data_IF_167605113576
#
_entry.id   IF_167605113576
#
_cell.length_a   1.000
_cell.length_b   1.000
_cell.length_c   1.000
_cell.angle_alpha   90.00
_cell.angle_beta   90.00
_cell.angle_gamma   90.00
#
_symmetry.space_group_name_H-M   'P 1'
#
loop_
_entity.id
_entity.type
_entity.pdbx_description
1 polymer ?
#
# COMPACT_ATOMS: atom_id res chain seq x y z
N UNK A 1 17.04 -2.53 -25.09
CA UNK A 1 17.46 -2.65 -23.69
C UNK A 1 16.83 -2.92 -23.01
N UNK A 2 16.95 -4.31 -22.54
CA UNK A 2 15.81 -4.72 -21.44
C UNK A 2 15.89 -4.67 -19.80
N UNK A 3 15.66 -3.97 -19.27
CA UNK A 3 15.98 -4.02 -17.80
C UNK A 3 15.48 -5.39 -17.51
N UNK A 4 15.80 -6.62 -17.65
CA UNK A 4 15.59 -7.45 -16.37
C UNK A 4 15.70 -7.52 -15.08
N UNK A 5 15.23 -6.19 -14.12
CA UNK A 5 15.73 -6.07 -12.87
C UNK A 5 15.43 -7.23 -12.17
N UNK A 6 16.28 -8.02 -11.63
CA UNK A 6 16.39 -9.24 -11.22
C UNK A 6 15.46 -9.10 -9.25
N UNK A 7 14.13 -9.93 -9.95
CA UNK A 7 13.44 -9.95 -8.69
C UNK A 7 14.20 -10.70 -7.51
N UNK A 8 14.73 -9.96 -6.66
CA UNK A 8 15.11 -10.81 -5.35
C UNK A 8 14.03 -11.46 -4.93
N UNK A 9 14.37 -12.77 -3.90
CA UNK A 9 13.80 -13.46 -3.01
C UNK A 9 12.40 -13.10 -2.30
N UNK A 10 12.87 -11.34 -1.73
CA UNK A 10 12.59 -9.93 -1.11
C UNK A 10 11.66 -9.14 -1.40
N UNK A 11 11.35 -9.08 -2.54
CA UNK A 11 10.14 -8.50 -3.66
C UNK A 11 9.31 -9.15 -4.42
N UNK A 12 8.82 -10.72 -4.39
CA UNK A 12 7.71 -11.30 -4.84
C UNK A 12 6.56 -10.48 -4.31
N UNK A 13 5.86 -10.69 -5.19
CA UNK A 13 4.45 -10.44 -5.03
C UNK A 13 3.66 -11.45 -4.14
N UNK A 14 2.38 -11.34 -3.51
CA UNK A 14 2.00 -12.25 -2.76
C UNK A 14 1.07 -12.51 -3.81
N UNK A 15 1.04 -14.19 -4.18
CA UNK A 15 0.42 -14.79 -5.31
C UNK A 15 -1.24 -14.78 -5.15
N UNK A 16 -1.24 -14.45 -4.00
CA UNK A 16 -2.96 -15.20 -3.61
C UNK A 16 -2.94 -13.72 -2.63
N UNK A 17 -3.23 -12.42 -3.66
CA UNK A 17 -4.47 -11.67 -2.59
C UNK A 17 -5.58 -11.87 -2.24
N UNK A 18 -6.19 -12.02 -2.58
CA UNK A 18 -7.97 -13.09 -2.04
C UNK A 18 -7.43 -13.48 -0.48
N UNK A 19 -6.37 -14.43 -0.34
CA UNK A 19 -6.47 -15.20 0.37
C UNK A 19 -5.73 -14.15 1.53
N UNK A 20 -4.43 -13.20 1.00
CA UNK A 20 -4.20 -12.42 2.20
C UNK A 20 -5.19 -11.30 2.33
N UNK A 21 -6.32 -10.73 1.94
CA UNK A 21 -7.27 -9.55 1.92
C UNK A 21 -7.94 -10.77 3.17
N UNK A 22 -8.93 -11.66 2.99
CA UNK A 22 -9.30 -12.27 4.25
C UNK A 22 -8.76 -12.47 5.62
N UNK A 23 -7.33 -12.99 5.32
CA UNK A 23 -6.80 -13.31 6.51
C UNK A 23 -6.30 -12.00 7.37
N UNK A 24 -5.93 -10.88 6.77
CA UNK A 24 -5.28 -9.40 7.16
C UNK A 24 -7.28 -9.20 7.88
N UNK A 25 -8.28 -9.26 7.09
CA UNK A 25 -10.00 -8.88 8.23
C UNK A 25 -9.92 -9.54 9.29
N UNK A 26 -9.59 -10.94 8.79
CA UNK A 26 -9.93 -11.85 10.17
C UNK A 26 -8.76 -11.41 11.38
N UNK A 27 -7.88 -11.00 10.98
CA UNK A 27 -6.68 -10.92 12.17
C UNK A 27 -7.08 -9.71 12.52
N UNK A 28 -7.56 -8.87 12.33
CA UNK A 28 -8.44 -7.50 12.64
C UNK A 28 -9.21 -7.85 13.73
N UNK A 29 -10.65 -8.45 13.16
CA UNK A 29 -11.19 -8.93 13.82
C UNK A 29 -11.17 -9.79 15.24
N UNK A 30 -9.99 -10.88 15.01
CA UNK A 30 -9.14 -11.42 16.11
C UNK A 30 -9.42 -10.56 17.24
N UNK A 31 -7.91 -9.67 16.67
CA UNK A 31 -7.06 -8.60 17.44
C UNK A 31 -8.39 -7.59 18.34
N UNK A 32 -9.33 -7.28 17.51
CA UNK A 32 -10.67 -6.40 18.45
C UNK A 32 -11.28 -7.13 19.26
N UNK A 33 -10.72 -8.73 19.10
CA UNK A 33 -11.76 -9.26 20.35
C UNK A 33 -11.11 -9.47 21.62
N UNK A 34 -9.70 -10.02 21.19
CA UNK A 34 -8.72 -9.63 22.34
C UNK A 34 -8.80 -8.61 23.13
N UNK A 35 -8.48 -7.52 22.58
CA UNK A 35 -8.53 -6.03 23.29
C UNK A 35 -9.90 -6.15 23.82
N UNK A 36 -10.92 -6.44 23.38
CA UNK A 36 -12.44 -6.28 24.10
C UNK A 36 -12.50 -7.29 24.91
N UNK A 37 -11.56 -8.66 25.26
CA UNK A 37 -11.68 -9.43 26.82
C UNK A 37 -10.82 -9.62 27.66
N UNK A 38 -10.05 -8.64 27.55
CA UNK A 38 -9.00 -8.51 28.71
C UNK A 38 -9.43 -8.19 29.98
N UNK A 39 -10.68 -7.64 30.33
CA UNK A 39 -10.79 -8.19 31.67
C UNK A 39 -10.95 -10.10 32.60
N UNK A 40 -11.17 -10.58 31.55
CA UNK A 40 -11.22 -12.06 32.11
C UNK A 40 -10.00 -13.00 31.62
N UNK A 41 -9.25 -13.01 32.08
CA UNK A 41 -7.99 -13.55 32.22
C UNK A 41 -8.02 -15.14 31.19
N UNK A 42 -9.08 -16.17 31.56
CA UNK A 42 -8.98 -16.97 31.14
C UNK A 42 -9.27 -17.00 29.10
N UNK A 43 -10.77 -15.99 29.19
CA UNK A 43 -11.20 -15.42 27.90
C UNK A 43 -9.77 -14.55 27.08
N UNK A 44 -9.52 -14.10 27.47
CA UNK A 44 -8.06 -13.20 27.52
C UNK A 44 -7.07 -14.37 26.50
N UNK A 45 -6.26 -15.26 27.45
CA UNK A 45 -5.32 -16.57 26.73
C UNK A 45 -6.22 -17.14 25.96
N UNK A 46 -7.40 -17.63 26.10
CA UNK A 46 -7.85 -18.35 24.82
C UNK A 46 -8.08 -17.44 23.28
N UNK A 47 -8.57 -15.87 23.09
CA UNK A 47 -8.66 -15.04 22.37
C UNK A 47 -6.58 -14.81 22.07
N UNK A 48 -5.94 -14.80 22.79
CA UNK A 48 -4.51 -14.58 21.90
C UNK A 48 -3.69 -15.49 21.42
N UNK A 49 -4.02 -17.22 21.93
CA UNK A 49 -3.65 -18.07 21.56
C UNK A 49 -4.44 -17.97 19.91
N UNK A 50 -5.53 -17.72 20.22
CA UNK A 50 -6.14 -17.87 18.82
C UNK A 50 -5.85 -16.57 17.38
N UNK A 51 -5.24 -15.69 17.90
CA UNK A 51 -4.68 -15.07 17.39
C UNK A 51 -2.97 -15.15 16.66
N UNK A 52 -2.39 -15.61 17.77
CA UNK A 52 -1.22 -15.85 17.53
C UNK A 52 -0.91 -17.15 16.08
N UNK A 53 -1.96 -18.27 16.34
CA UNK A 53 -2.46 -18.84 15.55
C UNK A 53 -2.20 -18.00 13.79
N UNK A 54 -3.46 -17.20 14.13
CA UNK A 54 -4.23 -16.68 12.29
C UNK A 54 -2.54 -15.30 12.03
N UNK A 55 -1.96 -15.36 13.42
CA UNK A 55 -0.55 -14.23 12.99
C UNK A 55 0.00 -14.90 12.60
N UNK A 56 0.58 -16.27 12.79
CA UNK A 56 1.70 -16.53 12.43
C UNK A 56 1.12 -17.15 10.57
N UNK A 57 0.13 -17.46 10.32
CA UNK A 57 -0.11 -17.74 8.87
C UNK A 57 0.36 -16.36 7.84
N UNK A 58 -0.55 -15.21 8.61
CA UNK A 58 -0.77 -14.58 7.66
C UNK A 58 1.11 -13.84 7.87
N UNK A 59 1.98 -13.68 8.91
CA UNK A 59 2.95 -13.31 8.64
C UNK A 59 4.15 -14.23 8.00
N UNK A 60 3.86 -15.73 7.21
CA UNK A 60 4.24 -16.21 6.64
C UNK A 60 4.32 -16.04 5.41
N UNK A 61 3.00 -15.64 4.82
CA UNK A 61 2.27 -14.79 3.69
C UNK A 61 2.96 -13.29 3.15
N UNK A 62 3.22 -12.69 4.31
CA UNK A 62 4.08 -11.17 4.33
C UNK A 62 5.31 -11.27 4.74
N UNK A 63 5.89 -12.18 5.50
CA UNK A 63 7.45 -11.81 5.26
C UNK A 63 7.70 -12.07 4.11
N UNK A 64 8.81 -10.98 3.70
CA UNK A 64 10.10 -11.22 2.86
C UNK A 64 9.13 -11.12 1.24
N UNK A 65 7.39 -10.68 1.09
CA UNK A 65 6.97 -9.94 0.26
C UNK A 65 6.71 -8.68 -0.19
N UNK A 66 6.39 -8.18 -1.42
CA UNK A 66 5.93 -6.85 -1.71
C UNK A 66 4.70 -6.81 -0.93
N UNK A 67 4.80 -5.21 -0.07
CA UNK A 67 3.39 -4.64 0.56
C UNK A 67 2.35 -4.36 -0.30
N UNK A 68 1.13 -4.61 -0.32
CA UNK A 68 0.50 -3.59 -0.97
C UNK A 68 -1.08 -3.90 0.11
N UNK A 69 -1.24 -2.69 0.03
CA UNK A 69 -2.29 -1.94 1.03
C UNK A 69 -3.44 -2.93 0.24
N UNK A 70 -4.49 -3.75 1.82
CA UNK A 70 -5.60 -4.73 1.34
C UNK A 70 -6.92 -3.92 1.05
N UNK A 71 -6.78 -2.19 1.68
CA UNK A 71 -8.20 -1.91 1.22
C UNK A 71 -8.11 -1.13 -0.09
N UNK A 72 -6.93 -0.82 -0.70
CA UNK A 72 -6.76 -0.33 -1.85
C UNK A 72 -6.57 -1.02 -2.60
N UNK A 73 -6.45 -2.44 -2.91
CA UNK A 73 -6.14 -3.54 -3.50
C UNK A 73 -8.03 -3.67 -4.03
N UNK A 74 -8.65 -3.46 -2.30
CA UNK A 74 -10.01 -4.40 -2.81
C UNK A 74 -10.78 -3.62 -3.07
N UNK A 75 -10.51 -1.78 -3.49
CA UNK A 75 -10.88 -1.44 -3.88
C UNK A 75 -11.03 -1.22 -5.44
N UNK A 76 -9.80 -1.40 -6.33
CA UNK A 76 -9.16 -1.39 -7.44
C UNK A 76 -9.81 -2.92 -8.16
N UNK A 77 -9.66 -3.82 -7.17
CA UNK A 77 -10.30 -4.94 -7.71
C UNK A 77 -12.23 -5.17 -7.96
N UNK A 78 -12.84 -4.26 -7.26
CA UNK A 78 -14.28 -3.98 -7.74
C UNK A 78 -14.20 -3.14 -8.52
N UNK A 79 -13.58 -2.08 -8.91
CA UNK A 79 -13.69 -1.06 -10.18
C UNK A 79 -13.18 -1.71 -11.29
N UNK A 80 -12.41 -3.06 -11.64
CA UNK A 80 -12.13 -3.98 -12.14
C UNK A 80 -12.92 -4.54 -12.52
N UNK A 81 -14.19 -5.07 -11.42
CA UNK A 81 -15.13 -6.05 -12.03
C UNK A 81 -16.04 -5.06 -12.07
N UNK A 82 -16.73 -3.50 -12.38
CA UNK A 82 -17.56 -2.55 -12.66
C UNK A 82 -16.88 -2.21 -14.01
N UNK A 83 -15.65 -1.93 -14.44
CA UNK A 83 -15.48 -1.41 -15.39
C UNK A 83 -15.16 0.09 -14.82
N UNK A 84 -15.62 0.89 -13.45
CA UNK A 84 -15.04 1.52 -13.36
C UNK A 84 -13.67 2.38 -13.04
N UNK A 85 -13.67 4.00 -13.60
CA UNK A 85 -12.36 4.71 -14.04
C UNK A 85 -12.15 5.47 -12.63
N UNK A 86 -12.53 5.75 -11.57
CA UNK A 86 -12.58 6.57 -10.51
C UNK A 86 -11.62 7.07 -9.89
N UNK A 87 -10.96 8.20 -9.83
CA UNK A 87 -10.24 8.57 -9.12
C UNK A 87 -10.18 8.26 -7.63
N UNK A 88 -9.10 7.13 -7.12
CA UNK A 88 -8.67 6.51 -5.73
C UNK A 88 -7.99 7.53 -4.87
N UNK A 89 -8.53 8.02 -3.78
CA UNK A 89 -7.44 8.84 -2.81
C UNK A 89 -6.85 7.75 -2.10
N UNK A 90 -5.39 7.32 -1.58
CA UNK A 90 -4.67 7.18 -1.31
C UNK A 90 -3.41 7.86 -0.10
N UNK A 91 -3.21 7.57 1.24
CA UNK A 91 -2.27 7.50 2.11
C UNK A 91 -1.17 6.47 1.85
N UNK A 92 -1.43 5.64 1.53
CA UNK A 92 -0.19 4.25 1.46
C UNK A 92 0.60 4.78 0.31
N UNK A 93 1.69 5.39 0.68
CA UNK A 93 2.68 4.95 -0.21
C UNK A 93 3.79 4.04 -0.63
N UNK A 94 3.47 3.51 0.57
CA UNK A 94 4.59 2.17 0.73
C UNK A 94 3.77 0.69 0.17
N UNK A 95 2.15 0.77 -1.07
CA UNK A 95 2.38 -0.15 -1.28
C UNK A 95 2.79 -0.15 -2.85
N UNK A 96 2.94 -1.46 -3.00
CA UNK A 96 4.13 -1.89 -4.40
C UNK A 96 2.69 -1.64 -5.16
N UNK A 97 3.41 -0.88 -6.87
CA UNK A 97 2.17 -1.74 -7.95
C UNK A 97 2.19 -2.72 -8.49
N UNK A 98 0.60 -3.60 -8.64
CA UNK A 98 0.41 -4.63 -9.14
C UNK A 98 0.13 -4.79 -10.79
N UNK A 99 0.48 -5.36 -11.32
CA UNK A 99 -0.24 -5.38 -12.58
C UNK A 99 -2.14 -5.17 -13.08
N UNK A 100 -3.00 -5.61 -11.64
CA UNK A 100 -4.28 -5.12 -12.13
C UNK A 100 -4.55 -3.42 -11.27
N UNK A 101 -3.31 -2.52 -11.26
CA UNK A 101 -3.36 -1.28 -11.03
C UNK A 101 -3.45 -0.27 -12.03
N UNK A 102 -3.07 -1.40 -12.95
CA UNK A 102 -2.43 -0.56 -14.31
C UNK A 102 -4.14 0.21 -15.01
N UNK A 103 -4.48 1.41 -15.62
CA UNK A 103 -5.24 2.09 -16.13
C UNK A 103 -6.20 2.47 -15.24
N UNK A 104 -5.64 2.99 -13.69
CA UNK A 104 -6.25 3.31 -12.98
C UNK A 104 -5.66 4.92 -12.31
N UNK A 105 -6.28 5.60 -12.41
CA UNK A 105 -5.80 7.18 -11.59
C UNK A 105 -5.54 7.10 -10.02
N UNK A 106 -4.78 7.02 -9.61
CA UNK A 106 -4.52 6.81 -8.04
C UNK A 106 -4.25 7.68 -7.53
N UNK A 107 -4.90 9.20 -6.93
CA UNK A 107 -4.34 10.34 -6.00
C UNK A 107 -3.11 9.78 -4.74
N UNK A 108 -2.58 10.04 -5.28
CA UNK A 108 -1.03 9.79 -3.72
C UNK A 108 -1.05 10.32 -2.82
N UNK A 109 -0.90 10.74 -1.50
CA UNK A 109 -0.97 11.92 -0.54
C UNK A 109 0.46 12.24 -0.33
N UNK A 110 1.14 13.28 -1.14
CA UNK A 110 2.15 13.40 -0.35
C UNK A 110 2.84 14.65 0.56
N UNK A 111 2.12 14.86 1.40
CA UNK A 111 2.24 15.53 2.67
C UNK A 111 1.17 16.18 2.57
N UNK A 112 1.05 16.97 1.67
CA UNK A 112 -0.06 18.32 1.23
C UNK A 112 -1.37 18.22 0.77
N UNK A 113 -1.03 17.55 -0.44
CA UNK A 113 -2.00 17.26 -1.58
C UNK A 113 -1.96 16.23 -2.17
N UNK A 114 -3.35 15.62 -2.38
CA UNK A 114 -3.17 13.99 -3.60
C UNK A 114 -3.14 14.41 -4.63
N UNK A 115 -1.60 13.87 -5.28
CA UNK A 115 -1.05 13.84 -6.69
C UNK A 115 -2.04 13.02 -7.18
N UNK A 116 -2.46 13.35 -8.41
CA UNK A 116 -3.12 11.78 -8.85
C UNK A 116 -2.31 11.79 -10.05
N UNK A 117 -2.14 10.11 -10.44
CA UNK A 117 -0.77 9.46 -10.99
C UNK A 117 -1.91 8.59 -12.00
N UNK A 118 -1.52 8.56 -12.87
CA UNK A 118 -2.18 7.45 -13.96
C UNK A 118 -1.04 6.64 -14.20
N UNK A 119 -1.58 4.97 -13.82
CA UNK A 119 -0.91 4.03 -13.69
C UNK A 119 -0.76 3.46 -15.06
N UNK A 120 0.83 3.32 -15.35
CA UNK A 120 1.10 2.56 -16.35
C UNK A 120 1.99 1.23 -16.26
N UNK A 121 1.99 0.10 -17.54
CA UNK A 121 2.42 -0.91 -17.23
C UNK A 121 3.90 -1.20 -16.53
N UNK A 122 4.80 -0.16 -17.32
CA UNK A 122 5.88 0.31 -17.07
C UNK A 122 6.25 0.55 -15.22
N UNK A 123 5.35 0.91 -14.56
CA UNK A 123 5.09 2.11 -13.43
C UNK A 123 4.76 0.34 -12.49
N UNK A 124 4.81 -0.90 -13.04
CA UNK A 124 4.54 -2.70 -12.53
C UNK A 124 5.89 -2.51 -11.19
N UNK A 125 5.76 -2.72 -10.37
CA UNK A 125 6.52 -3.03 -9.10
C UNK A 125 7.51 -2.27 -8.88
N UNK A 126 7.61 -1.14 -8.51
CA UNK A 126 7.63 0.10 -7.84
C UNK A 126 6.52 0.75 -7.20
N UNK A 127 6.77 1.29 -6.38
CA UNK A 127 5.99 2.01 -5.45
C UNK A 127 5.17 3.30 -5.58
N UNK A 128 4.09 3.31 -4.96
CA UNK A 128 3.20 4.40 -5.26
C UNK A 128 3.81 5.81 -5.07
N UNK A 129 4.78 5.69 -3.65
CA UNK A 129 5.22 6.83 -3.51
C UNK A 129 6.34 7.97 -4.33
N UNK A 130 6.94 6.78 -4.79
CA UNK A 130 7.62 7.06 -5.54
C UNK A 130 7.26 8.26 -6.84
N UNK A 131 6.23 8.09 -7.42
CA UNK A 131 5.65 8.93 -8.32
C UNK A 131 4.92 10.08 -7.41
N UNK A 132 5.10 10.62 -5.57
CA UNK A 132 4.62 11.20 -5.16
C UNK A 132 5.28 11.99 -4.98
N UNK A 133 6.55 13.38 -5.42
CA UNK A 133 7.02 13.76 -4.19
C UNK A 133 6.44 14.79 -3.62
N UNK A 134 7.98 14.45 -2.58
CA UNK A 134 7.19 15.48 -1.30
C UNK A 134 7.89 16.57 -0.98
N UNK A 135 9.24 17.35 -1.48
CA UNK A 135 9.59 17.97 -1.43
C UNK A 135 9.64 18.81 -2.97
N UNK A 136 9.73 19.95 -2.93
CA UNK A 136 9.67 20.90 -4.09
C UNK A 136 11.31 21.19 -3.94
N UNK A 137 12.15 20.95 -5.10
CA UNK A 137 13.23 21.49 -5.44
C UNK A 137 13.41 22.88 -5.53
N UNK A 138 13.74 23.65 -5.55
CA UNK A 138 13.51 25.42 -5.35
C UNK A 138 14.68 25.73 -6.08
N UNK A 139 15.66 24.88 -6.48
CA UNK A 139 16.83 25.38 -7.61
C UNK A 139 18.07 25.79 -6.22
N UNK A 140 19.66 25.98 -7.19
CA UNK A 140 20.33 26.34 -6.11
C UNK A 140 20.29 27.65 -6.16
N UNK A 141 20.56 28.72 -5.29
CA UNK A 141 20.30 30.18 -5.59
C UNK A 141 21.45 30.62 -6.58
N UNK A 142 20.82 30.84 -8.07
CA UNK A 142 22.64 31.73 -8.26
C UNK A 142 22.61 32.63 -7.64
N UNK A 143 23.99 33.48 -7.88
CA UNK A 143 24.23 34.17 -6.95
C UNK A 143 23.99 35.73 -7.84
N UNK A 144 23.59 35.63 -8.77
CA UNK A 144 22.75 36.24 -9.96
C UNK A 144 21.13 36.69 -9.67
N UNK A 145 20.53 35.59 -8.96
CA UNK A 145 18.76 35.66 -8.90
C UNK A 145 18.47 36.18 -7.90
N UNK A 146 18.91 37.40 -7.20
CA UNK A 146 18.32 38.52 -6.43
C UNK A 146 17.54 39.02 -7.75
N UNK A 147 16.17 39.10 -8.31
CA UNK A 147 14.91 39.50 -8.62
C UNK A 147 13.92 38.64 -8.86
N UNK A 148 13.08 38.37 -8.31
CA UNK A 148 11.54 38.10 -8.49
C UNK A 148 10.78 38.07 -7.02
N UNK A 149 10.67 39.35 -6.81
CA UNK A 149 9.53 39.61 -5.74
C UNK A 149 8.02 38.98 -6.73
N UNK A 150 7.10 38.66 -6.28
CA UNK A 150 5.52 38.78 -6.89
C UNK A 150 4.64 38.56 -5.26
N UNK A 151 4.50 39.86 -4.70
CA UNK A 151 2.99 40.08 -4.20
C UNK A 151 1.75 39.00 -4.20
#
# INVERSE_FOLDING_TARGET
MGFKGAWSKRNRLIEDLDTFLKLYKKTQRIYKRVRAVQRNPELYKKALEKYYQVWEEYRKLVNKKAWVDPKLWARIKKMNETGDRKVIKTYSRDTTIIPEFVGHTIAVHNGKTFVPVYITPEMVGHKLGEFAPTRTFKGHPDKSAKAAKKK
#
